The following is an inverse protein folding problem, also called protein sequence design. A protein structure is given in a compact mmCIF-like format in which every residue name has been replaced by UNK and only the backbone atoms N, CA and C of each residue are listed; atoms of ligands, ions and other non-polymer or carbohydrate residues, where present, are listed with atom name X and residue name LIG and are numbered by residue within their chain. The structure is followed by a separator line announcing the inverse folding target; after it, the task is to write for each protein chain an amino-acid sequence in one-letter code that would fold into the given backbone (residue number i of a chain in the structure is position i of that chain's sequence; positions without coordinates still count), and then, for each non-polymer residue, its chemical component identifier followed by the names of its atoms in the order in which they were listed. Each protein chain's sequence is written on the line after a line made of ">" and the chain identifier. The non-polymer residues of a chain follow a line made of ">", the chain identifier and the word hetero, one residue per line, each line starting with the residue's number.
data_IF_627370528018
#
_entry.id   IF_627370528018
#
_cell.length_a   1.000
_cell.length_b   1.000
_cell.length_c   1.000
_cell.angle_alpha   90.00
_cell.angle_beta   90.00
_cell.angle_gamma   90.00
#
_symmetry.space_group_name_H-M   'P 1'
#
loop_
_entity.id
_entity.type
_entity.pdbx_description
1 polymer ?
#
# COMPACT_ATOMS: atom_id res chain seq x y z
N UNK A 1 -10.93 2.60 17.26
CA UNK A 1 -9.88 1.69 18.01
C UNK A 1 -8.18 2.31 17.76
N UNK A 2 -7.60 1.76 18.85
CA UNK A 2 -6.26 2.68 18.04
C UNK A 2 -5.27 1.86 17.39
N UNK A 3 -4.38 2.18 16.28
CA UNK A 3 -3.53 1.34 15.25
C UNK A 3 -2.22 0.85 16.37
N UNK A 4 -1.81 0.08 16.32
CA UNK A 4 -0.78 -0.61 17.58
C UNK A 4 0.34 -0.46 16.82
N UNK A 5 1.32 0.27 17.61
CA UNK A 5 3.25 -0.15 16.54
C UNK A 5 3.23 -0.83 16.26
N UNK A 6 4.02 -0.85 15.20
CA UNK A 6 4.29 -2.64 14.10
C UNK A 6 3.34 -2.74 13.39
N UNK A 7 1.85 -1.88 13.21
CA UNK A 7 0.84 -3.00 12.02
C UNK A 7 1.09 -2.12 10.95
N UNK A 8 0.35 -3.34 9.95
CA UNK A 8 0.20 -3.23 8.71
C UNK A 8 -0.88 -2.18 8.69
N UNK A 9 -1.14 -1.05 7.83
CA UNK A 9 -2.62 -0.19 7.57
C UNK A 9 -2.92 -0.44 6.12
N UNK A 10 -3.74 -1.46 6.11
CA UNK A 10 -4.39 -1.35 4.59
C UNK A 10 -5.13 -0.38 4.04
N UNK A 11 -5.10 0.51 2.95
CA UNK A 11 -6.23 0.74 2.62
C UNK A 11 -7.40 0.07 1.51
N UNK A 12 -8.40 -0.19 1.69
CA UNK A 12 -8.71 -1.09 0.50
C UNK A 12 -9.97 0.23 0.55
N UNK A 13 -9.60 0.37 -1.14
CA UNK A 13 -10.12 1.36 -1.75
C UNK A 13 -11.14 1.21 -2.83
N UNK A 14 -10.89 0.13 -2.48
CA UNK A 14 -11.91 -1.14 -3.97
C UNK A 14 -11.41 -1.15 -5.18
N UNK A 15 -10.43 -0.83 -5.10
CA UNK A 15 -9.29 -0.56 -6.77
C UNK A 15 -9.08 -1.79 -7.39
N UNK A 16 -9.27 -2.83 -6.25
CA UNK A 16 -8.64 -4.35 -6.97
C UNK A 16 -9.74 -5.26 -7.86
N UNK A 17 -10.97 -4.42 -7.68
CA UNK A 17 -12.25 -4.56 -8.50
C UNK A 17 -11.74 -4.26 -10.13
N UNK A 18 -10.99 -3.78 -10.62
CA UNK A 18 -10.28 -3.24 -11.46
C UNK A 18 -9.24 -4.00 -12.32
N UNK A 19 -9.07 -4.58 -11.18
CA UNK A 19 -7.80 -5.65 -11.61
C UNK A 19 -7.40 -5.77 -13.07
N UNK A 20 -8.80 -6.48 -13.88
CA UNK A 20 -8.60 -7.27 -15.37
C UNK A 20 -8.85 -6.25 -16.00
N UNK A 21 -9.16 -4.94 -16.18
CA UNK A 21 -9.79 -3.83 -17.09
C UNK A 21 -8.46 -2.84 -16.89
N UNK A 22 -8.62 -2.03 -18.08
CA UNK A 22 -7.53 -1.08 -18.74
C UNK A 22 -7.30 0.18 -17.33
N UNK A 23 -8.98 0.18 -17.15
CA UNK A 23 -8.62 1.80 -16.13
C UNK A 23 -7.89 1.39 -14.45
N UNK A 24 -7.76 -0.05 -14.38
CA UNK A 24 -6.54 -0.37 -13.50
C UNK A 24 -5.60 0.50 -13.26
N UNK A 25 -4.99 1.11 -14.05
CA UNK A 25 -3.98 1.95 -14.44
C UNK A 25 -4.18 2.86 -15.23
N UNK A 26 -5.20 3.02 -16.01
CA UNK A 26 -5.49 4.46 -16.35
C UNK A 26 -6.60 4.51 -17.04
N UNK A 27 -7.12 6.42 -16.93
CA UNK A 27 -8.35 7.00 -17.60
C UNK A 27 -8.09 6.81 -18.52
N UNK A 28 -9.17 6.69 -19.27
CA UNK A 28 -9.56 6.83 -21.10
C UNK A 28 -8.58 7.55 -22.00
N UNK A 29 -8.37 9.02 -21.32
CA UNK A 29 -7.15 9.73 -22.10
C UNK A 29 -6.26 9.23 -21.88
N UNK A 30 -5.53 8.22 -20.65
CA UNK A 30 -3.91 7.40 -20.88
C UNK A 30 -3.62 7.92 -19.58
N UNK A 31 -4.30 8.52 -18.67
CA UNK A 31 -3.45 9.33 -17.57
C UNK A 31 -3.56 8.38 -16.11
N UNK A 32 -2.85 8.65 -15.30
CA UNK A 32 -2.64 7.77 -14.01
C UNK A 32 -4.08 8.32 -13.15
N UNK A 33 -5.14 7.58 -12.75
CA UNK A 33 -5.70 7.71 -11.89
C UNK A 33 -6.27 6.79 -10.69
N UNK A 34 -5.34 5.76 -10.00
CA UNK A 34 -5.39 5.32 -9.14
C UNK A 34 -5.87 5.76 -7.91
N UNK A 35 -6.05 5.42 -6.77
CA UNK A 35 -5.74 6.19 -5.50
C UNK A 35 -4.49 5.79 -4.71
N UNK A 36 -4.26 6.79 -3.95
CA UNK A 36 -3.22 6.08 -3.35
C UNK A 36 -2.97 7.17 -1.60
N UNK A 37 -2.16 7.13 -0.60
CA UNK A 37 -2.48 7.50 0.34
C UNK A 37 -2.06 9.06 0.11
N UNK A 38 -2.43 9.92 1.46
CA UNK A 38 -1.84 11.22 0.94
C UNK A 38 -0.89 11.46 2.14
N UNK A 39 0.17 11.89 1.75
CA UNK A 39 1.09 12.78 2.71
C UNK A 39 0.56 12.69 4.03
N UNK A 40 -0.27 13.67 4.98
CA UNK A 40 -0.67 13.98 5.96
C UNK A 40 -0.90 12.79 6.41
N UNK A 41 -1.65 11.71 6.19
CA UNK A 41 -2.17 10.79 6.39
C UNK A 41 -0.84 9.46 7.01
N UNK A 42 0.06 9.22 5.96
CA UNK A 42 1.54 8.69 6.07
C UNK A 42 2.42 9.31 6.98
N UNK A 43 2.26 10.84 7.13
CA UNK A 43 3.21 11.31 8.84
C UNK A 43 2.78 11.00 9.95
N UNK A 44 1.00 11.18 10.01
CA UNK A 44 0.32 10.64 11.03
C UNK A 44 0.84 9.32 11.05
N UNK A 45 0.69 8.25 10.57
CA UNK A 45 0.98 6.46 10.71
C UNK A 45 2.59 6.33 10.96
N UNK A 46 3.40 7.47 10.72
CA UNK A 46 4.48 7.46 11.15
C UNK A 46 4.81 7.90 12.23
N UNK A 47 4.50 8.67 13.09
CA UNK A 47 4.28 9.18 14.27
C UNK A 47 3.66 8.03 15.11
N UNK A 48 2.42 6.78 14.82
CA UNK A 48 2.33 6.12 15.37
C UNK A 48 3.18 4.98 15.42
N UNK A 49 3.88 5.18 15.04
CA UNK A 49 5.34 3.46 14.64
C UNK A 49 4.60 2.88 13.80
N UNK A 50 3.82 2.79 12.67
CA UNK A 50 3.19 1.83 11.97
C UNK A 50 4.37 1.45 10.90
N UNK A 51 4.55 0.22 10.97
CA UNK A 51 5.55 -0.46 10.29
C UNK A 51 5.34 -0.35 8.33
N UNK A 52 3.84 -0.49 8.46
CA UNK A 52 4.06 -0.97 7.00
C UNK A 52 2.80 -0.53 6.37
N UNK A 53 2.12 0.52 4.76
CA UNK A 53 1.14 0.46 4.77
C UNK A 53 0.55 -0.40 3.74
N UNK A 54 -0.09 -0.49 3.32
CA UNK A 54 -0.67 -1.17 1.77
C UNK A 54 -1.72 -0.70 1.29
N UNK A 55 -1.94 -1.24 -0.36
CA UNK A 55 -2.94 -0.61 -1.32
C UNK A 55 -3.39 -1.80 -2.19
N UNK A 56 -4.88 -1.65 -2.21
CA UNK A 56 -4.88 -2.48 -3.63
C UNK A 56 -4.71 -1.89 -4.89
N UNK A 57 -3.84 -0.59 -4.79
CA UNK A 57 -3.79 0.28 -6.29
C UNK A 57 -2.18 -0.61 -6.33
N UNK A 58 -1.84 0.48 -7.60
CA UNK A 58 -0.80 0.43 -8.25
C UNK A 58 0.38 0.62 -7.52
N UNK A 59 0.14 2.16 -6.52
CA UNK A 59 1.27 2.76 -5.83
C UNK A 59 0.78 3.03 -4.64
N UNK A 60 1.88 3.48 -3.74
CA UNK A 60 1.57 3.84 -2.40
C UNK A 60 0.93 5.56 -2.36
N UNK A 61 1.38 6.53 -3.85
CA UNK A 61 1.35 7.80 -4.00
C UNK A 61 -0.13 7.44 -5.26
N UNK A 62 -0.99 8.86 -5.14
CA UNK A 62 -2.31 8.68 -6.06
C UNK A 62 -1.65 8.41 -7.57
N UNK A 63 -1.88 7.95 -8.60
CA UNK A 63 -1.55 8.12 -9.58
C UNK A 63 -1.30 9.70 -10.20
N UNK A 64 -2.30 10.42 -10.11
CA UNK A 64 -1.42 11.68 -10.60
C UNK A 64 -0.58 12.00 -9.54
N UNK A 65 0.43 11.86 -8.62
CA UNK A 65 1.08 12.22 -7.96
C UNK A 65 2.29 12.88 -8.90
N UNK A 66 3.16 13.98 -8.95
CA UNK A 66 3.89 13.97 -9.47
C UNK A 66 5.23 13.99 -8.56
N UNK A 67 5.41 14.10 -7.06
CA UNK A 67 6.37 14.19 -6.72
C UNK A 67 6.62 12.93 -5.47
N UNK A 68 5.67 12.10 -5.64
CA UNK A 68 6.14 10.89 -4.69
C UNK A 68 6.00 10.74 -3.23
N UNK A 69 5.86 11.68 -3.17
CA UNK A 69 5.48 12.82 -1.69
C UNK A 69 5.79 11.31 -0.70
N UNK A 70 4.82 10.54 -0.61
CA UNK A 70 4.67 9.21 0.23
C UNK A 70 5.96 7.83 0.50
N UNK A 71 6.01 8.02 -1.27
CA UNK A 71 7.36 7.00 -1.44
C UNK A 71 8.56 7.77 -0.48
N UNK A 72 8.86 9.46 -0.67
CA UNK A 72 10.04 9.72 -0.45
C UNK A 72 10.00 10.20 1.17
N UNK A 73 8.92 10.33 1.97
CA UNK A 73 8.51 10.62 2.97
C UNK A 73 8.16 8.99 4.07
N UNK A 74 8.14 7.98 3.62
CA UNK A 74 7.72 6.60 4.22
C UNK A 74 8.68 6.05 4.13
N UNK A 75 9.39 5.47 2.51
CA UNK A 75 10.52 4.34 3.13
C UNK A 75 11.33 4.66 3.61
N UNK A 76 12.45 6.17 3.33
CA UNK A 76 13.62 6.17 4.26
C UNK A 76 13.43 6.07 5.40
N UNK A 77 12.50 5.97 6.24
CA UNK A 77 12.46 5.94 7.24
C UNK A 77 12.15 4.45 8.19
N UNK A 78 13.02 3.88 7.57
CA UNK A 78 12.73 2.17 8.15
C UNK A 78 11.60 1.00 7.50
N UNK A 79 10.79 1.74 6.82
CA UNK A 79 9.25 1.07 6.67
C UNK A 79 8.75 0.11 5.46
N UNK A 80 8.12 -0.11 4.90
CA UNK A 80 7.64 -0.28 3.49
C UNK A 80 6.60 -0.50 3.36
N UNK A 81 6.08 -0.42 1.84
CA UNK A 81 5.31 -0.34 1.09
C UNK A 81 4.59 -1.98 0.69
N UNK A 82 3.41 -2.03 0.59
CA UNK A 82 2.67 -3.31 -0.39
C UNK A 82 1.69 -2.65 -1.58
N UNK A 83 2.08 -2.86 -2.68
CA UNK A 83 1.14 -2.60 -3.24
C UNK A 83 0.36 -3.36 -4.57
N UNK A 84 -0.31 -3.32 -5.20
CA UNK A 84 -1.72 -4.68 -5.71
C UNK A 84 -2.13 -5.45 -4.70
N UNK A 85 -2.14 -5.07 -3.53
CA UNK A 85 -2.57 -6.11 -2.27
C UNK A 85 -3.99 -6.76 -2.87
N UNK A 86 -4.26 -8.11 -3.37
CA UNK A 86 -5.67 -8.65 -3.74
C UNK A 86 -6.15 -9.21 -2.43
N UNK A 87 -7.67 -8.78 -2.72
CA UNK A 87 -8.35 -9.42 -1.50
C UNK A 87 -8.69 -8.71 -0.70
N UNK A 88 -8.42 -7.17 -0.65
CA UNK A 88 -8.47 -6.56 0.77
C UNK A 88 -9.75 -6.54 1.12
N UNK A 89 -10.60 -6.28 0.70
CA UNK A 89 -12.48 -6.67 1.14
C UNK A 89 -12.27 -7.48 1.60
N UNK A 90 -11.67 -8.19 1.78
CA UNK A 90 -12.26 -9.61 2.70
C UNK A 90 -11.45 -9.90 3.97
N UNK A 91 -10.34 -8.73 4.34
CA UNK A 91 -10.13 -8.65 5.53
C UNK A 91 -11.16 -7.94 6.47
N UNK A 92 -11.06 -8.14 7.89
CA UNK A 92 -11.54 -7.49 8.76
C UNK A 92 -11.26 -6.41 8.74
N UNK A 93 -11.47 -5.37 9.29
CA UNK A 93 -11.13 -3.95 9.78
C UNK A 93 -10.09 -3.68 10.65
N UNK A 94 -9.85 -4.90 11.23
CA UNK A 94 -8.75 -4.84 12.27
C UNK A 94 -8.76 -6.19 12.95
N UNK A 95 -7.58 -6.98 13.44
CA UNK A 95 -7.05 -8.08 14.20
C UNK A 95 -6.59 -8.89 13.16
N UNK A 96 -6.22 -8.97 12.07
CA UNK A 96 -5.46 -9.90 10.76
C UNK A 96 -4.04 -9.78 11.60
N UNK A 97 -3.69 -10.79 11.48
CA UNK A 97 -1.87 -11.28 10.94
C UNK A 97 -1.52 -11.13 9.83
N UNK A 98 -0.56 -10.45 9.21
CA UNK A 98 -0.15 -10.53 7.81
C UNK A 98 1.34 -11.05 7.90
N UNK A 99 1.56 -11.75 6.78
CA UNK A 99 2.87 -12.36 6.62
C UNK A 99 3.14 -11.94 5.10
N UNK A 100 4.91 -11.53 4.84
CA UNK A 100 5.38 -10.60 3.85
C UNK A 100 6.25 -11.33 3.61
N UNK A 101 6.29 -12.69 2.43
CA UNK A 101 7.20 -13.24 2.06
C UNK A 101 7.67 -13.24 0.44
N UNK A 102 8.58 -11.88 1.07
CA UNK A 102 9.24 -10.95 0.11
C UNK A 102 10.85 -11.41 -0.52
N UNK A 103 11.27 -11.73 -1.74
CA UNK A 103 12.25 -12.06 -1.79
C UNK A 103 13.47 -11.74 -1.27
N UNK A 104 14.66 -12.24 -0.69
CA UNK A 104 15.79 -11.17 -0.25
C UNK A 104 17.13 -11.39 -1.05
N UNK A 105 16.88 -10.01 -1.63
CA UNK A 105 17.78 -9.38 -3.14
C UNK A 105 18.38 -8.28 -2.17
N UNK A 106 19.81 -8.84 -2.54
CA UNK A 106 20.82 -7.82 -2.22
C UNK A 106 20.89 -6.37 -2.68
N UNK A 107 20.37 -5.32 -1.97
CA UNK A 107 20.45 -4.16 -2.85
C UNK A 107 18.96 -3.52 -3.39
N UNK A 108 17.82 -4.69 -3.42
CA UNK A 108 17.09 -4.65 -4.09
C UNK A 108 16.03 -3.70 -3.35
N UNK A 109 15.24 -2.50 -4.15
CA UNK A 109 14.46 -1.37 -4.18
C UNK A 109 13.07 -2.16 -3.76
N UNK A 110 12.82 -3.02 -4.27
CA UNK A 110 11.28 -3.85 -4.62
C UNK A 110 11.75 -4.69 -5.24
N UNK A 111 10.47 -5.98 -5.05
CA UNK A 111 9.45 -7.10 -5.63
C UNK A 111 8.69 -7.52 -5.62
N UNK A 112 8.13 -8.56 -5.97
CA UNK A 112 6.37 -9.70 -6.16
C UNK A 112 7.28 -9.97 -4.63
N UNK A 113 5.89 -10.29 -4.01
CA UNK A 113 5.64 -10.62 -2.42
C UNK A 113 4.58 -11.59 -2.60
N UNK A 114 4.52 -12.75 -1.66
CA UNK A 114 3.23 -13.50 -1.32
C UNK A 114 2.95 -12.80 -0.27
N UNK A 115 1.60 -12.62 -0.28
CA UNK A 115 1.20 -11.64 0.91
C UNK A 115 0.17 -12.98 1.45
N UNK A 116 -0.06 -13.01 2.51
CA UNK A 116 -1.51 -13.66 3.37
C UNK A 116 -1.82 -13.15 4.74
N UNK A 117 -2.59 -13.47 5.46
CA UNK A 117 -3.43 -12.95 6.03
C UNK A 117 -4.25 -13.95 7.03
N UNK A 118 -3.94 -13.81 8.05
CA UNK A 118 -5.01 -15.12 9.22
C UNK A 118 -5.71 -13.73 9.99
N UNK A 119 -6.80 -14.52 10.07
CA UNK A 119 -7.98 -13.46 10.41
C UNK A 119 -8.45 -14.46 11.83
#
# INVERSE_FOLDING_TARGET
>A
GEIPAGACVAMNSGWGAKVATPEFRNTPDGKFAFPGFGKSATDLLAEMNVAAIASDSLSLDPGNSADFAVHYSWLPGGRYGIENLANVDQLPAKGATIFVGAPKHARGTGGPARIMAVV
#
